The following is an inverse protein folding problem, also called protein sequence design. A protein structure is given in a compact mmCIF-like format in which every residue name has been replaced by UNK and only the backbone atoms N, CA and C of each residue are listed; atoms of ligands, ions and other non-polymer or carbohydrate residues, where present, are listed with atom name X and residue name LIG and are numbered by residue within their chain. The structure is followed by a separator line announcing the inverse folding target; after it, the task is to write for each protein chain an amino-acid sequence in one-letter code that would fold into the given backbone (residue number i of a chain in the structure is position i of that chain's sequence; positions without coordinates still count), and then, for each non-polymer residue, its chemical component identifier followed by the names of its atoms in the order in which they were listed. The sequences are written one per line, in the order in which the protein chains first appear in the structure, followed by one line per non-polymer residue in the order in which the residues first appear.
data_IF_977048922847
#
_entry.id   IF_977048922847
#
_cell.length_a   1.000
_cell.length_b   1.000
_cell.length_c   1.000
_cell.angle_alpha   90.00
_cell.angle_beta   90.00
_cell.angle_gamma   90.00
#
_symmetry.space_group_name_H-M   'P 1'
#
loop_
_entity.id
_entity.type
_entity.pdbx_description
1 polymer ?
#
# COMPACT_ATOMS: atom_id res chain seq x y z
N UNK A 1 1.14 -19.73 -23.50
CA UNK A 1 -0.07 -19.20 -23.41
C UNK A 1 0.38 -17.73 -23.94
N UNK A 2 -0.22 -16.74 -24.86
CA UNK A 2 0.06 -15.36 -25.29
C UNK A 2 0.39 -14.59 -23.99
N UNK A 3 1.45 -13.97 -24.54
CA UNK A 3 1.82 -12.95 -23.64
C UNK A 3 0.85 -11.92 -23.05
N UNK A 4 0.17 -11.49 -24.15
CA UNK A 4 -0.90 -10.75 -23.73
C UNK A 4 -2.09 -11.14 -22.46
N UNK A 5 -2.48 -12.09 -22.58
CA UNK A 5 -2.92 -13.46 -21.38
C UNK A 5 -2.44 -13.24 -20.29
N UNK A 6 -0.85 -13.47 -20.02
CA UNK A 6 -0.55 -12.99 -18.83
C UNK A 6 -0.08 -11.51 -18.21
N UNK A 7 0.16 -11.21 -19.20
CA UNK A 7 -0.03 -9.11 -18.51
C UNK A 7 -1.61 -8.98 -18.20
N UNK A 8 -2.33 -9.20 -18.95
CA UNK A 8 -3.92 -9.27 -18.72
C UNK A 8 -4.43 -9.73 -17.15
N UNK A 9 -3.93 -10.85 -16.37
CA UNK A 9 -4.37 -11.63 -15.49
C UNK A 9 -2.76 -11.09 -13.85
N UNK A 10 -1.94 -10.34 -14.40
CA UNK A 10 -1.23 -9.84 -13.31
C UNK A 10 -1.53 -9.20 -12.65
N UNK A 11 -2.93 -7.89 -13.36
CA UNK A 11 -3.19 -6.69 -12.81
C UNK A 11 -4.46 -6.87 -12.55
N UNK A 12 -5.21 -8.04 -12.48
CA UNK A 12 -6.45 -8.66 -11.73
C UNK A 12 -5.99 -8.91 -10.37
N UNK A 13 -4.67 -9.88 -10.38
CA UNK A 13 -4.64 -10.37 -9.38
C UNK A 13 -3.63 -9.57 -8.34
N UNK A 14 -3.13 -8.27 -8.91
CA UNK A 14 -3.03 -7.28 -7.94
C UNK A 14 -3.62 -6.52 -7.28
N UNK A 15 -4.91 -6.22 -7.82
CA UNK A 15 -5.95 -5.72 -8.01
C UNK A 15 -6.95 -6.35 -6.53
N UNK A 16 -6.97 -7.68 -7.51
CA UNK A 16 -7.65 -8.42 -5.83
C UNK A 16 -6.66 -8.49 -4.22
N UNK A 17 -5.49 -8.98 -4.22
CA UNK A 17 -4.69 -8.58 -3.03
C UNK A 17 -4.61 -7.04 -2.80
N UNK A 18 -4.72 -6.10 -3.57
CA UNK A 18 -4.85 -4.69 -2.82
C UNK A 18 -5.99 -4.52 -2.10
N UNK A 19 -7.55 -5.39 -2.76
CA UNK A 19 -8.55 -5.40 -2.41
C UNK A 19 -8.85 -5.77 -0.72
N UNK A 20 -7.85 -7.21 -0.64
CA UNK A 20 -8.18 -7.96 0.47
C UNK A 20 -7.23 -7.03 1.46
N UNK A 21 -6.19 -6.84 1.09
CA UNK A 21 -5.14 -5.87 2.42
C UNK A 21 -6.69 -4.78 2.32
N UNK A 22 -6.78 -4.17 2.02
CA UNK A 22 -7.68 -3.05 2.22
C UNK A 22 -8.57 -3.18 2.81
N UNK A 23 -9.42 -4.11 2.37
CA UNK A 23 -10.51 -4.88 3.59
C UNK A 23 -9.57 -5.43 5.33
N UNK A 24 -8.87 -6.22 5.15
CA UNK A 24 -8.22 -6.83 6.18
C UNK A 24 -7.99 -5.14 7.21
N UNK A 25 -7.28 -4.08 6.51
CA UNK A 25 -6.77 -3.08 7.08
C UNK A 25 -7.87 -2.40 7.68
N UNK A 26 -9.45 -1.99 7.23
CA UNK A 26 -10.13 -1.61 7.09
C UNK A 26 -11.08 -1.81 8.69
N UNK A 27 -11.14 -3.16 8.42
CA UNK A 27 -11.94 -3.93 9.63
C UNK A 27 -10.51 -3.88 11.11
N UNK A 28 -9.36 -4.02 10.66
CA UNK A 28 -8.62 -3.45 11.75
C UNK A 28 -8.71 -2.32 12.57
N UNK A 29 -8.94 -1.39 11.44
CA UNK A 29 -8.87 0.26 11.70
C UNK A 29 -10.45 0.48 12.88
N UNK A 30 -11.29 -0.23 11.91
CA UNK A 30 -12.96 -0.32 13.05
C UNK A 30 -12.78 -0.96 13.76
N UNK A 31 -11.97 -2.21 14.32
CA UNK A 31 -11.89 -2.85 15.59
C UNK A 31 -10.95 -2.09 16.49
N UNK A 32 -10.02 -1.46 15.64
CA UNK A 32 -9.31 -0.24 17.08
C UNK A 32 -10.55 0.96 17.24
N UNK A 33 -11.13 1.46 16.91
CA UNK A 33 -12.14 2.19 17.25
C UNK A 33 -12.70 2.06 18.18
N UNK A 34 -13.27 0.89 17.99
CA UNK A 34 -14.04 -0.09 19.69
C UNK A 34 -13.19 -0.63 20.62
N UNK A 35 -12.15 -0.17 20.13
CA UNK A 35 -10.76 -0.77 21.53
C UNK A 35 -10.92 -1.76 21.83
N UNK A 36 -10.92 -2.39 20.26
CA UNK A 36 -11.02 -4.11 20.88
C UNK A 36 -9.93 -4.87 20.43
N UNK A 37 -8.72 -5.47 21.23
CA UNK A 37 -7.67 -6.71 21.23
C UNK A 37 -7.51 -6.82 19.81
N UNK A 38 -7.90 -7.60 18.97
CA UNK A 38 -7.64 -7.60 17.84
C UNK A 38 -7.30 -6.85 16.86
N UNK A 39 -7.11 -5.50 17.42
CA UNK A 39 -7.29 -4.70 15.94
C UNK A 39 -5.34 -4.07 16.59
N UNK A 40 -4.99 -4.11 17.21
CA UNK A 40 -3.59 -4.66 17.44
C UNK A 40 -2.49 -5.49 17.24
N UNK A 41 -3.06 -6.58 16.78
CA UNK A 41 -2.48 -7.94 16.53
C UNK A 41 -2.95 -8.01 15.20
N UNK A 42 -3.75 -7.45 14.36
CA UNK A 42 -3.76 -7.12 12.98
C UNK A 42 -3.31 -6.04 12.26
N UNK A 43 -2.40 -5.01 13.18
CA UNK A 43 -1.72 -3.41 12.67
C UNK A 43 -0.38 -4.34 11.88
N UNK A 44 0.18 -5.10 12.66
CA UNK A 44 1.71 -5.79 12.04
C UNK A 44 1.16 -6.38 10.16
N UNK A 45 0.47 -7.41 10.46
CA UNK A 45 0.00 -8.00 9.53
C UNK A 45 -0.49 -7.54 8.07
N UNK A 46 -1.11 -6.28 8.37
CA UNK A 46 -1.24 -5.68 7.15
C UNK A 46 -0.16 -4.73 7.04
N UNK A 47 0.74 -4.54 7.61
CA UNK A 47 2.27 -3.88 7.06
C UNK A 47 2.40 -4.53 6.18
N UNK A 48 3.02 -6.19 6.30
CA UNK A 48 3.58 -6.86 6.41
C UNK A 48 2.86 -7.23 5.11
N UNK A 49 1.66 -7.29 4.89
CA UNK A 49 0.68 -7.13 3.52
C UNK A 49 0.69 -6.12 2.50
N UNK A 50 1.21 -5.15 3.21
CA UNK A 50 1.16 -3.88 2.33
C UNK A 50 2.49 -4.15 1.70
N UNK A 51 3.65 -5.02 2.71
CA UNK A 51 5.01 -4.93 1.93
C UNK A 51 5.36 -5.72 0.71
N UNK A 52 4.35 -6.61 0.93
CA UNK A 52 3.93 -7.69 0.06
C UNK A 52 3.39 -7.26 -1.45
N UNK A 53 2.44 -6.57 -1.46
CA UNK A 53 1.86 -6.26 -2.44
C UNK A 53 2.51 -4.87 -3.18
N UNK A 54 3.40 -3.89 -2.36
CA UNK A 54 3.97 -3.29 -2.69
C UNK A 54 5.58 -3.60 -3.70
N UNK A 55 5.40 -4.51 -3.04
CA UNK A 55 6.56 -5.83 -4.15
C UNK A 55 5.99 -6.21 -4.96
N UNK A 56 5.01 -6.49 -5.43
CA UNK A 56 4.54 -7.16 -6.27
C UNK A 56 4.54 -6.09 -7.78
N UNK A 57 3.84 -4.58 -6.94
CA UNK A 57 3.80 -3.31 -8.24
C UNK A 57 5.07 -2.96 -8.47
N UNK A 58 6.59 -3.11 -7.69
CA UNK A 58 8.29 -2.79 -7.91
C UNK A 58 8.10 -3.12 -9.51
N UNK A 59 8.10 -4.33 -9.90
CA UNK A 59 9.15 -4.22 -11.15
C UNK A 59 8.27 -3.49 -12.41
N UNK A 60 7.13 -3.19 -12.30
CA UNK A 60 5.98 -2.47 -13.37
C UNK A 60 7.14 -1.02 -13.20
N UNK A 61 7.89 -0.21 -12.57
CA UNK A 61 8.18 1.31 -11.88
C UNK A 61 9.49 1.53 -12.29
N UNK A 62 10.52 0.36 -12.99
CA UNK A 62 11.80 0.53 -13.42
C UNK A 62 12.83 0.74 -11.77
N UNK A 63 14.05 0.85 -12.20
CA UNK A 63 15.23 0.73 -11.07
C UNK A 63 15.07 2.00 -9.85
N UNK A 64 14.58 3.39 -10.21
CA UNK A 64 14.69 4.07 -9.30
C UNK A 64 13.42 3.40 -8.05
N UNK A 65 12.32 3.38 -9.00
CA UNK A 65 10.91 3.11 -7.68
C UNK A 65 11.88 1.58 -7.16
N UNK A 66 12.64 0.88 -7.44
CA UNK A 66 13.13 -0.46 -7.04
C UNK A 66 13.97 0.04 -5.72
N UNK A 67 14.51 1.56 -5.85
CA UNK A 67 15.17 1.54 -4.84
C UNK A 67 14.45 2.22 -3.67
N UNK A 68 13.54 2.64 -4.18
CA UNK A 68 12.27 3.30 -3.01
C UNK A 68 11.74 2.33 -2.14
N UNK A 69 11.42 1.64 -3.18
CA UNK A 69 10.92 -0.03 -2.48
C UNK A 69 11.18 -0.68 -1.47
N UNK A 70 12.46 -0.91 -1.82
CA UNK A 70 13.43 -1.55 -1.11
C UNK A 70 13.91 -0.47 0.72
N UNK A 71 13.59 1.17 0.42
CA UNK A 71 13.62 1.47 1.19
C UNK A 71 12.06 1.81 2.02
N UNK A 72 10.97 2.06 1.39
CA UNK A 72 10.08 1.65 2.25
C UNK A 72 9.46 0.24 2.68
N UNK A 73 10.16 -1.19 2.12
CA UNK A 73 9.77 -2.38 2.71
C UNK A 73 10.79 -2.13 3.74
N UNK A 74 11.40 -1.54 4.04
CA UNK A 74 12.16 -1.94 5.53
C UNK A 74 11.74 -0.73 6.56
N UNK A 75 11.14 0.41 5.99
CA UNK A 75 10.68 0.87 6.67
C UNK A 75 9.30 0.01 7.24
N UNK A 76 8.74 -0.34 6.66
CA UNK A 76 7.65 -1.63 7.27
C UNK A 76 7.88 -2.33 7.75
N UNK A 77 8.72 -3.17 7.67
CA UNK A 77 9.53 -4.44 8.21
C UNK A 77 9.67 -3.72 9.57
N UNK A 78 10.40 -2.66 9.98
CA UNK A 78 10.79 -2.46 11.39
C UNK A 78 9.31 -1.92 11.99
N UNK A 79 8.54 -1.17 11.36
CA UNK A 79 7.48 -0.73 12.16
C UNK A 79 6.78 -1.49 12.42
N UNK A 80 6.48 -3.06 11.76
CA UNK A 80 5.71 -4.34 11.99
C UNK A 80 6.18 -4.75 13.72
N UNK A 81 7.48 -4.64 13.42
CA UNK A 81 8.25 -5.08 15.00
C UNK A 81 8.06 -4.33 15.77
N UNK A 82 8.26 -2.89 15.41
CA UNK A 82 7.88 -2.12 16.44
C UNK A 82 6.90 -1.80 17.15
N UNK A 83 5.53 -2.17 16.12
CA UNK A 83 4.70 -2.28 16.78
C UNK A 83 4.57 -3.47 18.07
N UNK A 84 4.71 -4.84 17.85
CA UNK A 84 4.99 -5.82 18.74
C UNK A 84 5.36 -5.48 19.96
N UNK A 85 6.53 -4.67 19.45
CA UNK A 85 7.61 -4.47 21.19
C UNK A 85 6.58 -3.43 21.78
N UNK A 86 6.82 -3.64 23.46
CA UNK A 86 6.38 -3.02 24.41
C UNK A 86 6.47 -1.21 24.09
N UNK A 87 5.16 -0.78 24.88
CA UNK A 87 5.36 0.98 24.17
C UNK A 87 6.11 1.45 25.37
N UNK A 88 7.25 1.79 24.87
CA UNK A 88 8.05 2.46 25.54
C UNK A 88 8.65 3.67 24.46
N UNK A 89 10.03 4.87 24.75
CA UNK A 89 10.37 5.97 24.27
C UNK A 89 11.23 5.42 23.09
N UNK A 90 12.27 4.09 22.84
CA UNK A 90 13.21 3.95 21.85
C UNK A 90 11.63 3.11 20.92
N UNK A 91 10.53 2.38 21.26
CA UNK A 91 9.96 1.68 20.29
C UNK A 91 8.75 3.00 19.47
N UNK A 92 8.68 3.89 20.44
CA UNK A 92 8.35 5.02 19.54
C UNK A 92 8.66 5.63 18.47
N UNK A 93 10.19 5.76 18.79
CA UNK A 93 11.28 6.87 17.97
C UNK A 93 11.29 5.67 16.83
N UNK A 94 11.77 4.14 16.28
CA UNK A 94 11.75 3.47 15.80
C UNK A 94 10.16 3.46 15.09
N UNK A 95 9.03 3.61 15.36
CA UNK A 95 7.71 3.58 14.81
C UNK A 95 8.32 4.95 13.83
N UNK A 96 8.54 6.41 14.58
CA UNK A 96 8.43 7.42 13.98
C UNK A 96 9.64 7.00 12.57
N UNK A 97 11.06 6.90 12.59
CA UNK A 97 12.13 6.41 11.90
C UNK A 97 11.70 5.47 10.66
N UNK A 98 10.52 4.79 10.65
CA UNK A 98 10.47 3.87 9.88
C UNK A 98 8.84 4.05 9.16
N UNK A 99 8.01 5.16 9.80
CA UNK A 99 7.26 5.73 9.08
C UNK A 99 7.86 6.94 7.77
N UNK A 100 8.84 7.52 8.28
CA UNK A 100 9.93 8.66 7.75
C UNK A 100 10.23 7.67 6.44
N UNK A 101 10.84 6.57 6.27
CA UNK A 101 11.76 5.56 6.12
C UNK A 101 11.13 5.14 4.68
N UNK A 102 9.04 5.01 4.90
CA UNK A 102 8.27 4.19 4.28
C UNK A 102 7.86 5.39 3.39
N UNK A 103 7.28 6.46 3.89
CA UNK A 103 7.60 7.83 3.51
C UNK A 103 8.27 8.06 2.25
N UNK A 104 9.75 8.20 2.87
CA UNK A 104 10.70 8.49 1.30
C UNK A 104 10.36 7.64 0.86
N UNK A 105 10.98 6.42 0.75
CA UNK A 105 10.92 4.96 -0.47
C UNK A 105 9.52 5.38 -1.26
N UNK A 106 7.87 5.61 -0.71
CA UNK A 106 6.86 5.69 -1.49
C UNK A 106 7.08 6.65 -2.15
N UNK A 107 7.72 8.16 -1.86
CA UNK A 107 7.64 9.27 -2.75
C UNK A 107 8.59 8.60 -4.09
N UNK A 108 9.39 8.42 -3.46
CA UNK A 108 10.65 7.88 -4.98
C UNK A 108 9.91 6.68 -5.97
N UNK A 109 8.94 5.88 -5.39
CA UNK A 109 7.92 5.64 -5.99
C UNK A 109 7.14 6.09 -6.59
N UNK A 110 6.67 7.28 -6.41
CA UNK A 110 5.32 7.68 -7.03
C UNK A 110 6.22 8.57 -7.81
N UNK A 111 7.46 8.95 -8.18
CA UNK A 111 8.28 9.84 -9.47
C UNK A 111 8.11 8.40 -10.44
N UNK A 112 8.39 7.28 -9.95
CA UNK A 112 8.20 5.57 -11.15
C UNK A 112 6.62 6.15 -11.33
N UNK A 113 6.04 6.19 -10.97
CA UNK A 113 4.28 6.10 -11.41
C UNK A 113 4.19 7.19 -12.04
N UNK A 114 4.54 8.07 -11.69
CA UNK A 114 4.10 9.59 -12.35
C UNK A 114 5.17 8.89 -14.03
N UNK A 115 6.18 8.71 -14.25
CA UNK A 115 6.29 8.58 -15.33
C UNK A 115 6.40 7.49 -16.30
N UNK A 116 5.58 6.51 -15.91
CA UNK A 116 4.63 5.55 -16.34
C UNK A 116 3.35 5.88 -16.52
N UNK A 117 2.83 6.36 -15.84
CA UNK A 117 1.19 7.15 -16.20
C UNK A 117 0.29 6.30 -16.23
N UNK A 118 0.87 4.56 -15.32
CA UNK A 118 -0.22 4.18 -15.06
C UNK A 118 -1.22 4.37 -14.20
N UNK A 119 -0.57 4.79 -13.14
CA UNK A 119 -1.60 4.97 -11.69
C UNK A 119 -1.30 6.71 -11.10
N UNK A 120 -2.30 7.07 -10.77
CA UNK A 120 -2.66 8.50 -10.05
C UNK A 120 -1.13 8.46 -9.30
N UNK A 121 -0.66 9.77 -9.86
CA UNK A 121 0.57 10.02 -8.75
C UNK A 121 0.43 10.15 -7.12
N UNK A 122 -0.95 10.55 -6.54
CA UNK A 122 -1.56 10.51 -5.36
C UNK A 122 -1.21 9.21 -4.77
N UNK A 123 -1.71 8.25 -5.52
CA UNK A 123 -2.05 6.50 -4.51
C UNK A 123 -0.98 6.37 -3.78
N UNK A 124 0.28 6.57 -4.45
CA UNK A 124 1.62 5.60 -3.50
C UNK A 124 1.94 7.17 -2.56
N UNK A 125 1.59 8.01 -2.50
CA UNK A 125 1.42 8.90 -1.27
C UNK A 125 0.41 8.90 -0.12
N UNK A 126 -0.75 8.53 -0.94
CA UNK A 126 -1.98 7.83 0.07
C UNK A 126 -1.37 6.42 0.75
N UNK A 127 -0.99 5.65 -0.21
CA UNK A 127 -0.27 4.43 0.89
C UNK A 127 0.84 5.02 1.93
N UNK A 128 1.55 5.55 1.87
CA UNK A 128 2.79 6.13 2.81
C UNK A 128 1.90 6.96 3.70
N UNK A 129 0.97 7.90 3.58
CA UNK A 129 0.20 8.39 4.65
C UNK A 129 -0.72 7.24 5.52
N UNK A 130 -1.29 6.33 4.54
CA UNK A 130 -1.55 4.98 5.36
C UNK A 130 -0.65 3.93 6.30
N UNK A 131 0.20 4.50 6.08
CA UNK A 131 1.52 3.24 7.07
C UNK A 131 1.83 4.31 7.97
N UNK A 132 1.90 5.46 7.68
CA UNK A 132 2.07 6.63 8.61
C UNK A 132 1.07 6.72 10.19
N UNK A 133 -0.25 6.78 9.53
CA UNK A 133 -1.37 6.40 10.28
C UNK A 133 -1.02 5.29 11.16
N UNK A 134 -0.98 3.91 10.46
CA UNK A 134 -0.80 2.80 11.26
C UNK A 134 0.33 2.72 11.99
N UNK A 135 1.29 3.57 12.06
CA UNK A 135 2.83 3.26 12.69
C UNK A 135 2.51 3.91 13.80
N UNK A 136 2.00 5.35 13.89
CA UNK A 136 1.71 6.49 14.79
C UNK A 136 0.81 6.30 15.41
N UNK A 137 -0.55 6.11 15.14
CA UNK A 137 -1.82 6.03 15.31
C UNK A 137 -2.50 4.27 15.26
N UNK A 138 -1.77 3.49 15.63
CA UNK A 138 -2.31 2.44 15.72
C UNK A 138 -3.62 1.87 16.77
N UNK A 139 -3.72 3.08 17.81
CA UNK A 139 -4.62 2.35 18.73
C UNK A 139 -6.38 3.57 18.39
N UNK A 140 -6.04 4.34 17.26
CA UNK A 140 -7.11 5.35 16.89
C UNK A 140 -7.64 4.99 15.51
N UNK A 141 -7.15 3.60 14.68
CA UNK A 141 -7.76 3.07 13.81
C UNK A 141 -6.72 3.67 12.56
N UNK A 142 -5.70 3.68 12.60
CA UNK A 142 -4.95 4.09 11.55
C UNK A 142 -4.85 3.18 10.55
N UNK A 143 -4.47 1.98 10.70
CA UNK A 143 -5.26 0.85 9.69
C UNK A 143 -6.05 1.03 9.00
N UNK A 144 -7.54 1.93 9.26
CA UNK A 144 -8.19 2.25 8.69
C UNK A 144 -7.96 3.27 7.34
N UNK A 145 -6.67 4.30 7.25
CA UNK A 145 -6.60 4.85 6.73
C UNK A 145 -5.93 4.30 5.36
N UNK A 146 -5.06 3.45 6.11
CA UNK A 146 -4.39 2.07 5.31
C UNK A 146 -5.18 1.78 4.29
N UNK A 147 -6.17 1.10 4.90
CA UNK A 147 -7.52 0.45 4.41
C UNK A 147 -7.65 1.49 2.83
N UNK A 148 -8.31 2.55 3.37
CA UNK A 148 -8.90 3.26 2.58
C UNK A 148 -8.27 3.77 1.47
N UNK A 149 -6.76 3.79 1.58
CA UNK A 149 -5.39 4.29 0.39
C UNK A 149 -5.99 2.97 -0.45
N UNK A 150 -5.35 2.07 0.01
CA UNK A 150 -5.48 0.40 -0.97
C UNK A 150 -6.49 0.40 -1.67
N UNK A 151 -7.83 0.88 -0.78
CA UNK A 151 -9.13 0.56 -1.91
C UNK A 151 -9.20 1.78 -2.88
N UNK A 152 -8.83 2.39 -2.77
CA UNK A 152 -8.91 3.69 -3.76
C UNK A 152 -7.65 3.37 -4.77
N UNK A 153 -6.66 2.64 -4.45
CA UNK A 153 -5.50 2.35 -5.64
C UNK A 153 -5.90 1.34 -6.01
N UNK A 154 -7.01 0.11 -5.51
CA UNK A 154 -7.49 -0.75 -6.51
C UNK A 154 -8.59 -0.27 -7.16
N UNK A 155 -9.44 0.41 -6.85
CA UNK A 155 -10.78 1.55 -7.62
C UNK A 155 -9.43 2.05 -8.67
N UNK A 156 -8.54 2.70 -8.82
CA UNK A 156 -7.78 3.09 -9.98
C UNK A 156 -6.99 2.21 -11.14
N UNK A 157 -6.58 0.94 -10.17
CA UNK A 157 -6.53 0.18 -11.12
C UNK A 157 -7.30 -0.84 -11.82
N UNK A 158 -8.51 -1.02 -11.84
CA UNK A 158 -9.63 -1.39 -12.08
C UNK A 158 -10.13 -0.40 -13.18
N UNK A 159 -10.39 0.87 -13.12
CA UNK A 159 -10.22 2.30 -14.16
C UNK A 159 -9.75 2.33 -14.93
N UNK A 160 -8.43 2.17 -14.90
CA UNK A 160 -7.31 1.99 -15.97
C UNK A 160 -7.00 0.65 -16.67
N UNK A 161 -7.13 -0.13 -15.86
CA UNK A 161 -7.15 -1.72 -16.60
C UNK A 161 -8.27 -2.41 -17.43
N UNK A 162 -9.28 -2.23 -16.91
CA UNK A 162 -10.71 -3.33 -16.67
C UNK A 162 -11.66 -2.34 -16.86
N UNK A 163 -11.46 -0.86 -17.35
CA UNK A 163 -12.78 -0.46 -18.56
C UNK A 163 -12.60 -0.75 -19.68
N UNK A 164 -13.78 -0.85 -20.26
CA UNK A 164 -13.70 -1.23 -21.79
C UNK A 164 -13.31 -0.37 -22.59
N UNK A 165 -12.22 0.01 -22.81
CA UNK A 165 -11.49 0.98 -24.09
C UNK A 165 -12.84 1.24 -25.03
N UNK A 166 -13.03 2.24 -24.32
CA UNK A 166 -13.80 2.83 -25.68
C UNK A 166 -13.83 3.09 -26.92
N UNK A 167 -14.39 2.08 -27.38
CA UNK A 167 -14.68 2.15 -28.87
C UNK A 167 -14.02 3.28 -30.16
N UNK A 168 -13.11 3.66 -30.17
CA UNK A 168 -12.77 4.90 -30.70
C UNK A 168 -13.88 5.11 -32.13
N UNK A 169 -14.85 5.90 -32.34
CA UNK A 169 -15.08 5.65 -33.87
C UNK A 169 -14.65 5.85 -34.94
N UNK A 170 -14.49 4.55 -35.60
CA UNK A 170 -13.65 4.70 -36.49
C UNK A 170 -14.69 5.94 -37.49
N UNK A 171 -13.54 7.04 -38.05
CA UNK A 171 -14.01 8.43 -38.90
C UNK A 171 -13.63 6.92 -40.04
N UNK A 172 -14.75 7.17 -40.88
CA UNK A 172 -15.36 6.64 -41.94
C UNK A 172 -14.87 7.89 -43.19
#
# INVERSE_FOLDING_TARGET
MPLALQLLTRPVRVAGLVLLAGAVALLGGALALGAHPLALSLAPAVLVATGLVAGALAPLYGRGAAVGLWTARAGIAVGAVALVLPDSRPTAALRVVAALSALAGLRLVARGVRRAGDLPAWSSLAVGVGIAATLLAPGLGGAAVLGLAWLAVAAAIRVTYLAPTAVAPQRV
#
